data_IF_361349278210
#
_entry.id   IF_361349278210
#
_cell.length_a   1.000
_cell.length_b   1.000
_cell.length_c   1.000
_cell.angle_alpha   90.00
_cell.angle_beta   90.00
_cell.angle_gamma   90.00
#
_symmetry.space_group_name_H-M   'P 1'
#
loop_
_entity.id
_entity.type
_entity.pdbx_description
1 polymer ?
#
# COMPACT_ATOMS: atom_id res chain seq x y z
N UNK A 1 19.15 -19.16 5.92
CA UNK A 1 18.68 -18.61 5.65
C UNK A 1 19.25 -17.32 5.12
N UNK A 2 19.98 -16.46 4.34
CA UNK A 2 20.13 -15.03 4.68
C UNK A 2 18.54 -14.16 4.81
N UNK A 3 19.04 -12.86 5.64
CA UNK A 3 17.95 -12.09 5.29
C UNK A 3 18.38 -10.73 5.17
N UNK A 4 17.42 -10.24 4.51
CA UNK A 4 18.40 -8.71 3.76
C UNK A 4 17.05 -7.88 4.33
N UNK A 5 17.95 -6.90 5.01
CA UNK A 5 17.30 -5.47 5.41
C UNK A 5 17.55 -4.07 5.30
N UNK A 6 16.78 -3.33 5.37
CA UNK A 6 17.35 -1.77 5.26
C UNK A 6 18.16 -2.06 6.53
N UNK A 7 19.36 -1.01 6.45
CA UNK A 7 20.22 -0.21 7.58
C UNK A 7 19.50 0.56 8.36
N UNK A 8 18.23 0.12 9.11
CA UNK A 8 17.36 1.41 10.43
C UNK A 8 18.59 1.70 11.30
N UNK A 9 18.28 2.60 11.21
CA UNK A 9 18.98 3.97 12.38
C UNK A 9 18.48 2.98 13.89
N UNK A 10 16.95 2.33 13.61
CA UNK A 10 16.44 1.65 14.99
C UNK A 10 16.74 0.26 14.76
N UNK A 11 17.55 -0.32 15.65
CA UNK A 11 17.55 -2.12 15.07
C UNK A 11 16.28 -3.10 16.07
N UNK A 12 15.54 -2.68 16.07
CA UNK A 12 14.05 -3.64 16.40
C UNK A 12 13.88 -4.31 15.45
N UNK A 13 13.74 -4.08 14.24
CA UNK A 13 13.47 -5.13 13.42
C UNK A 13 14.35 -6.18 13.54
N UNK A 14 15.75 -5.55 13.38
CA UNK A 14 17.11 -6.51 13.17
C UNK A 14 16.52 -7.77 14.76
N UNK A 15 16.53 -7.18 15.65
CA UNK A 15 16.53 -8.07 17.11
C UNK A 15 15.17 -8.69 17.03
N UNK A 16 14.14 -8.27 16.68
CA UNK A 16 12.93 -9.06 16.44
C UNK A 16 13.24 -10.14 15.31
N UNK A 17 14.42 -10.25 14.39
CA UNK A 17 14.55 -11.26 13.47
C UNK A 17 15.46 -12.23 14.26
N UNK A 18 16.67 -11.65 14.75
CA UNK A 18 17.23 -12.47 15.40
C UNK A 18 16.64 -13.32 17.07
N UNK A 19 15.35 -13.01 17.07
CA UNK A 19 14.50 -13.59 18.53
C UNK A 19 14.49 -14.25 17.94
N UNK A 20 13.68 -14.50 16.94
CA UNK A 20 13.08 -15.48 15.47
C UNK A 20 13.88 -16.41 15.44
N UNK A 21 14.95 -16.31 15.44
CA UNK A 21 16.33 -17.64 15.24
C UNK A 21 16.88 -17.32 13.91
N UNK A 22 16.67 -16.29 13.37
CA UNK A 22 17.76 -16.26 11.94
C UNK A 22 19.01 -15.24 12.42
N UNK A 23 20.35 -15.89 11.82
CA UNK A 23 21.23 -15.74 12.50
C UNK A 23 21.58 -14.69 11.30
N UNK A 24 21.33 -14.73 9.90
CA UNK A 24 22.58 -14.22 8.91
C UNK A 24 21.64 -13.29 8.69
N UNK A 25 21.83 -12.09 9.28
CA UNK A 25 20.92 -10.77 8.91
C UNK A 25 21.93 -9.77 7.83
N UNK A 26 21.86 -9.65 6.72
CA UNK A 26 22.42 -8.47 5.89
C UNK A 26 21.76 -7.10 5.83
N UNK A 27 22.67 -5.78 6.94
CA UNK A 27 21.57 -4.79 6.95
C UNK A 27 22.71 -3.99 5.35
N UNK A 28 21.38 -3.41 4.50
CA UNK A 28 22.05 -3.01 3.69
C UNK A 28 21.66 -1.14 4.16
N UNK A 29 22.55 -0.21 3.11
CA UNK A 29 22.03 0.86 3.10
C UNK A 29 21.52 1.19 1.86
N UNK A 30 20.59 2.28 1.99
CA UNK A 30 19.94 2.91 1.04
C UNK A 30 21.10 3.52 -0.12
N UNK A 31 20.75 3.26 -1.64
CA UNK A 31 20.99 3.90 -2.78
C UNK A 31 22.91 3.02 -2.53
N UNK A 32 22.66 1.75 -2.47
CA UNK A 32 24.09 1.68 -2.47
C UNK A 32 24.06 -0.14 -3.49
N UNK A 33 24.43 -0.73 -4.63
CA UNK A 33 24.43 -1.77 -5.03
C UNK A 33 24.89 -2.83 -4.06
N UNK A 34 24.41 -4.15 -3.54
CA UNK A 34 25.24 -5.28 -2.62
C UNK A 34 25.19 -6.41 -3.71
N UNK A 35 26.54 -6.89 -4.03
CA UNK A 35 26.16 -8.39 -4.27
C UNK A 35 26.15 -9.13 -3.23
N UNK A 36 24.65 -10.09 -3.21
CA UNK A 36 24.16 -10.79 -2.09
C UNK A 36 24.62 -12.57 -2.43
N UNK A 37 24.87 -12.77 -4.08
CA UNK A 37 25.52 -13.70 -4.17
C UNK A 37 26.70 -13.71 -5.62
N UNK A 38 26.85 -15.06 -6.46
CA UNK A 38 27.20 -14.99 -7.76
C UNK A 38 26.20 -14.14 -8.43
N UNK A 39 25.07 -14.82 -8.59
CA UNK A 39 24.15 -14.97 -9.45
C UNK A 39 23.28 -12.88 -9.20
N UNK A 40 23.44 -12.77 -7.86
CA UNK A 40 22.49 -11.39 -7.31
C UNK A 40 22.90 -10.27 -6.59
N UNK A 41 22.62 -9.26 -7.07
CA UNK A 41 23.06 -7.90 -6.87
C UNK A 41 21.69 -7.71 -6.57
N UNK A 42 21.57 -6.37 -5.92
CA UNK A 42 20.71 -5.25 -4.88
C UNK A 42 20.80 -4.23 -5.21
N UNK A 43 19.78 -3.51 -4.62
CA UNK A 43 20.02 -2.18 -3.73
C UNK A 43 18.19 -1.96 -3.46
N UNK A 44 18.61 -1.02 -1.97
CA UNK A 44 17.16 -0.74 -1.13
C UNK A 44 17.40 0.50 -1.73
N UNK A 45 16.11 1.06 -2.05
CA UNK A 45 15.42 2.31 -2.04
C UNK A 45 14.46 3.28 -1.11
N UNK A 46 14.94 4.14 -0.43
CA UNK A 46 14.26 4.78 0.68
C UNK A 46 12.84 5.27 0.05
N UNK A 47 12.03 5.62 1.07
CA UNK A 47 11.16 6.14 1.07
C UNK A 47 11.17 7.67 0.82
N UNK A 48 11.39 8.63 -0.19
CA UNK A 48 11.74 9.52 -0.65
C UNK A 48 10.56 10.77 -0.22
N UNK A 49 10.70 11.14 0.60
CA UNK A 49 9.94 12.75 1.74
C UNK A 49 10.62 13.93 0.66
N UNK A 50 9.99 14.96 0.76
CA UNK A 50 10.12 16.39 0.41
C UNK A 50 10.74 16.92 1.90
N UNK A 51 10.80 16.04 2.79
CA UNK A 51 11.10 16.49 4.21
C UNK A 51 12.14 15.15 5.00
N UNK A 52 12.66 14.43 3.92
CA UNK A 52 13.52 13.12 4.59
C UNK A 52 14.38 13.22 5.55
N UNK A 53 14.35 15.01 5.99
CA UNK A 53 15.53 14.68 6.95
C UNK A 53 14.94 14.24 8.50
N UNK A 54 13.62 14.51 8.69
CA UNK A 54 13.03 14.08 9.85
C UNK A 54 11.99 12.86 9.83
N UNK A 55 11.78 12.17 8.93
CA UNK A 55 10.98 11.02 8.24
C UNK A 55 11.31 9.57 9.23
N UNK A 56 12.95 9.82 9.07
CA UNK A 56 13.32 8.68 10.19
C UNK A 56 13.37 8.68 11.40
N UNK A 57 12.82 10.16 12.27
CA UNK A 57 12.93 10.28 13.50
C UNK A 57 11.65 10.21 14.18
N UNK A 58 10.36 10.31 12.80
CA UNK A 58 8.87 10.95 13.55
C UNK A 58 8.27 8.92 13.27
N UNK A 59 8.48 8.45 12.23
CA UNK A 59 8.15 7.11 11.77
C UNK A 59 9.00 5.74 12.08
N UNK A 60 9.22 5.51 13.31
CA UNK A 60 9.59 4.73 13.56
C UNK A 60 9.41 3.29 12.98
N UNK A 61 8.21 3.05 12.20
CA UNK A 61 7.98 1.52 12.68
C UNK A 61 7.77 1.07 11.18
N UNK A 62 7.39 2.33 10.09
CA UNK A 62 6.77 1.90 8.67
C UNK A 62 7.27 2.82 7.75
N UNK A 63 8.76 2.79 7.79
CA UNK A 63 9.61 3.30 6.38
C UNK A 63 9.47 2.05 5.05
N UNK A 64 8.58 2.24 4.44
CA UNK A 64 8.11 1.17 3.22
C UNK A 64 9.36 1.73 2.38
N UNK A 65 10.61 0.45 1.81
CA UNK A 65 11.11 0.61 0.93
C UNK A 65 10.99 -0.05 -0.59
N UNK A 66 11.47 0.37 -1.34
CA UNK A 66 11.67 -0.06 -3.12
C UNK A 66 13.24 -0.99 -2.85
N UNK A 67 12.91 -2.38 -3.18
CA UNK A 67 14.36 -2.76 -4.49
C UNK A 67 14.20 -3.12 -5.59
N UNK A 68 15.83 -2.86 -5.70
CA UNK A 68 16.32 -3.03 -7.01
C UNK A 68 16.68 -4.86 -7.08
N UNK A 69 16.66 -5.59 -8.03
CA UNK A 69 16.94 -7.19 -8.22
C UNK A 69 18.02 -7.08 -9.36
N UNK A 70 19.63 -7.34 -9.52
CA UNK A 70 19.65 -7.67 -11.21
C UNK A 70 20.41 -9.22 -10.58
N UNK A 71 19.81 -9.99 -11.68
CA UNK A 71 20.57 -11.13 -12.28
C UNK A 71 22.01 -10.98 -12.52
N UNK A 72 23.15 -11.22 -11.71
CA UNK A 72 24.37 -11.16 -12.19
C UNK A 72 24.75 -11.58 -13.38
N UNK A 73 24.35 -12.92 -13.78
CA UNK A 73 24.22 -14.19 -15.48
C UNK A 73 23.74 -12.92 -16.43
N UNK A 74 22.30 -12.57 -16.30
CA UNK A 74 21.41 -12.34 -17.44
C UNK A 74 21.90 -10.25 -17.32
N UNK A 75 22.05 -10.05 -16.68
CA UNK A 75 22.25 -8.46 -16.15
C UNK A 75 20.51 -7.99 -16.46
N UNK A 76 19.54 -8.68 -16.24
CA UNK A 76 18.22 -7.92 -16.17
C UNK A 76 17.87 -7.42 -14.91
N UNK A 77 17.12 -6.30 -14.52
CA UNK A 77 16.65 -5.73 -13.54
C UNK A 77 15.19 -5.80 -13.63
N UNK A 78 14.85 -6.14 -12.07
CA UNK A 78 13.87 -6.24 -11.54
C UNK A 78 13.53 -4.97 -10.35
N UNK A 79 12.31 -4.00 -10.83
CA UNK A 79 12.38 -3.32 -9.63
C UNK A 79 11.07 -3.01 -9.04
N UNK A 80 10.77 -3.58 -7.55
CA UNK A 80 9.80 -3.52 -6.61
C UNK A 80 9.36 -2.22 -6.48
N UNK A 81 8.53 -1.63 -6.74
CA UNK A 81 8.09 -0.35 -5.89
C UNK A 81 6.74 -0.86 -5.18
N UNK A 82 6.51 -1.50 -4.60
CA UNK A 82 5.17 -1.98 -3.55
C UNK A 82 5.55 -1.01 -2.69
N UNK A 83 3.87 -0.62 -2.15
CA UNK A 83 4.00 0.68 -0.51
C UNK A 83 5.30 1.24 -0.63
N UNK A 84 5.93 1.76 -1.58
CA UNK A 84 6.87 2.72 -1.73
C UNK A 84 6.17 3.94 -2.45
N UNK A 85 5.45 4.67 -1.91
CA UNK A 85 5.16 5.82 -2.69
C UNK A 85 6.05 6.96 -3.25
N UNK A 86 7.09 6.82 -4.33
CA UNK A 86 8.23 7.87 -5.05
C UNK A 86 7.02 8.63 -6.05
N UNK A 87 7.66 10.31 -5.55
CA UNK A 87 7.19 10.84 -6.60
C UNK A 87 7.88 10.70 -7.67
N UNK A 88 6.88 11.59 -9.26
CA UNK A 88 7.85 11.32 -10.23
C UNK A 88 9.13 11.60 -10.91
N UNK A 89 9.26 12.52 -9.99
CA UNK A 89 10.70 13.62 -9.46
C UNK A 89 12.00 12.56 -8.78
N UNK A 90 11.10 11.57 -7.74
CA UNK A 90 12.05 10.80 -7.33
C UNK A 90 12.28 9.09 -7.74
N UNK A 91 11.24 9.07 -8.90
CA UNK A 91 11.14 7.65 -9.51
C UNK A 91 12.44 7.84 -11.02
N UNK A 92 12.92 9.03 -11.37
CA UNK A 92 13.64 9.18 -12.34
C UNK A 92 15.18 9.21 -11.70
N UNK A 93 15.14 9.82 -9.98
CA UNK A 93 16.52 9.46 -9.59
C UNK A 93 16.35 8.03 -9.16
N UNK A 94 15.26 6.79 -9.22
CA UNK A 94 15.81 5.85 -9.06
C UNK A 94 16.40 5.27 -10.24
N UNK A 95 15.36 5.67 -11.49
CA UNK A 95 16.30 5.30 -12.81
C UNK A 95 17.23 5.78 -13.23
N UNK A 96 18.08 6.75 -12.71
CA UNK A 96 19.21 7.18 -12.99
C UNK A 96 20.24 6.41 -12.60
N UNK A 97 20.05 6.35 -10.67
CA UNK A 97 20.66 5.64 -10.04
C UNK A 97 20.74 4.24 -10.65
N UNK A 98 19.60 3.55 -11.22
CA UNK A 98 20.20 1.90 -11.59
C UNK A 98 21.25 2.01 -12.86
N UNK A 99 20.68 3.05 -13.50
CA UNK A 99 21.66 3.67 -14.95
C UNK A 99 23.03 3.56 -14.48
N UNK A 100 23.61 4.09 -13.44
CA UNK A 100 24.70 4.46 -13.11
C UNK A 100 25.37 3.22 -12.07
N UNK A 101 24.54 2.90 -11.46
CA UNK A 101 24.58 1.42 -10.08
C UNK A 101 24.80 0.30 -10.52
N UNK A 102 24.12 0.19 -11.54
CA UNK A 102 23.86 -1.34 -12.35
C UNK A 102 24.29 -1.64 -13.91
N UNK A 103 24.32 -0.61 -13.90
CA UNK A 103 24.85 0.02 -15.72
C UNK A 103 23.90 -0.81 -16.77
N UNK A 104 22.33 -0.72 -16.23
CA UNK A 104 21.61 -1.45 -17.41
C UNK A 104 20.51 -0.57 -16.67
N UNK A 105 19.13 -0.92 -17.95
CA UNK A 105 17.79 -0.02 -17.14
C UNK A 105 16.69 -1.17 -16.70
N UNK A 106 15.53 -0.68 -16.29
CA UNK A 106 14.57 -1.43 -15.45
C UNK A 106 14.02 -2.54 -16.52
N UNK A 107 14.33 -3.51 -16.62
CA UNK A 107 13.50 -4.43 -17.69
C UNK A 107 11.85 -5.01 -17.02
N UNK A 108 11.98 -5.40 -15.80
CA UNK A 108 10.28 -5.62 -15.12
C UNK A 108 10.57 -5.00 -13.72
N UNK A 109 9.34 -4.04 -13.77
CA UNK A 109 8.82 -3.42 -12.61
C UNK A 109 7.51 -3.63 -12.12
N UNK A 110 7.06 -3.78 -10.96
CA UNK A 110 6.07 -4.39 -10.23
C UNK A 110 5.63 -2.71 -9.34
N UNK A 111 4.62 -2.23 -9.29
CA UNK A 111 3.85 -1.42 -8.66
C UNK A 111 2.72 -1.39 -8.58
N UNK A 112 2.04 -0.81 -7.33
CA UNK A 112 0.63 -0.73 -7.48
C UNK A 112 -0.04 -0.17 -8.24
N UNK A 113 -1.51 -0.55 -8.75
CA UNK A 113 -2.26 0.10 -9.60
C UNK A 113 -3.23 0.76 -9.44
N UNK A 114 -3.51 0.99 -7.79
CA UNK A 114 -4.52 1.80 -6.96
C UNK A 114 -4.32 1.44 -5.28
N UNK A 115 -5.09 1.96 -4.85
CA UNK A 115 -4.91 2.09 -3.52
C UNK A 115 -6.29 1.08 -2.45
N UNK A 116 -6.04 0.07 -1.68
CA UNK A 116 -6.92 -0.44 -1.33
C UNK A 116 -7.39 0.85 0.16
N UNK A 117 -8.48 1.67 -0.07
CA UNK A 117 -8.75 2.73 0.68
C UNK A 117 -10.19 2.31 0.90
N UNK A 118 -10.47 3.24 2.08
CA UNK A 118 -12.30 3.31 2.07
C UNK A 118 -12.76 4.03 1.51
N UNK A 119 -12.36 5.07 1.02
CA UNK A 119 -12.78 6.35 -0.13
C UNK A 119 -12.46 5.67 -1.55
N UNK A 120 -13.80 5.88 -2.12
CA UNK A 120 -15.33 6.59 -1.90
C UNK A 120 -16.42 5.62 -1.13
N UNK A 121 -16.15 4.61 -0.93
CA UNK A 121 -17.30 3.14 -1.07
C UNK A 121 -17.76 3.42 0.58
N UNK A 122 -17.30 3.46 1.52
CA UNK A 122 -17.30 4.07 2.84
C UNK A 122 -18.16 5.33 3.01
N UNK A 123 -18.16 6.20 2.16
CA UNK A 123 -18.49 7.55 2.36
C UNK A 123 -20.10 7.57 1.98
N UNK A 124 -21.01 8.25 2.41
CA UNK A 124 -22.34 8.59 2.28
C UNK A 124 -23.17 10.06 1.52
N UNK A 125 -22.47 10.74 2.20
CA UNK A 125 -22.40 12.35 1.50
C UNK A 125 -21.96 12.97 0.07
N UNK A 126 -21.36 11.85 -0.28
CA UNK A 126 -20.91 12.33 -1.65
C UNK A 126 -21.60 11.48 -2.84
N UNK A 127 -21.16 11.52 -4.41
CA UNK A 127 -21.46 10.96 -5.21
C UNK A 127 -20.02 9.78 -5.50
N UNK A 128 -20.44 8.74 -4.51
CA UNK A 128 -20.02 7.66 -4.91
C UNK A 128 -19.07 6.87 -6.12
N UNK A 129 -20.05 7.01 -7.00
CA UNK A 129 -19.94 6.37 -8.57
C UNK A 129 -19.14 7.44 -9.15
N UNK A 130 -18.83 8.73 -9.19
CA UNK A 130 -18.13 10.16 -9.79
C UNK A 130 -17.12 9.67 -9.24
N UNK A 131 -16.73 9.43 -7.96
CA UNK A 131 -15.61 9.68 -7.12
C UNK A 131 -15.12 8.26 -7.55
N UNK A 132 -15.25 7.36 -7.58
CA UNK A 132 -14.81 5.66 -8.06
C UNK A 132 -13.88 6.23 -9.20
N UNK A 133 -14.98 6.49 -10.37
CA UNK A 133 -14.73 6.63 -11.98
C UNK A 133 -13.30 8.01 -12.08
N UNK A 134 -13.79 9.24 -11.00
CA UNK A 134 -13.11 10.16 -10.90
C UNK A 134 -10.88 9.68 -10.52
N UNK A 135 -10.81 8.31 -9.40
CA UNK A 135 -9.71 8.01 -8.42
C UNK A 135 -9.20 6.72 -9.77
N UNK A 136 -10.48 6.18 -10.46
CA UNK A 136 -9.50 5.41 -11.59
C UNK A 136 -8.83 5.78 -12.35
N UNK A 137 -9.62 6.96 -13.01
CA UNK A 137 -8.47 7.94 -13.64
C UNK A 137 -7.52 8.18 -13.40
N UNK A 138 -7.84 8.71 -12.12
CA UNK A 138 -6.28 9.19 -11.46
C UNK A 138 -5.31 8.14 -11.48
N UNK A 139 -5.89 7.25 -11.16
CA UNK A 139 -5.07 5.79 -10.64
C UNK A 139 -4.30 5.32 -11.96
N UNK A 140 -4.72 5.54 -13.32
CA UNK A 140 -4.32 5.24 -14.34
C UNK A 140 -2.97 6.10 -15.06
N UNK A 141 -3.87 7.75 -14.63
CA UNK A 141 -2.93 8.54 -15.15
C UNK A 141 -1.38 8.54 -14.43
N UNK A 142 -1.72 8.23 -12.92
CA UNK A 142 -0.25 8.23 -12.25
C UNK A 142 0.67 7.07 -12.85
N UNK A 143 0.15 5.90 -12.75
CA UNK A 143 0.86 4.80 -13.24
C UNK A 143 0.92 5.00 -14.48
N UNK A 144 0.62 5.45 -15.64
CA UNK A 144 1.09 6.20 -16.71
C UNK A 144 2.36 6.78 -16.60
N UNK A 145 2.51 7.89 -15.52
CA UNK A 145 3.58 8.87 -15.39
C UNK A 145 4.63 8.08 -14.37
N UNK A 146 4.67 7.05 -13.83
CA UNK A 146 5.19 6.16 -13.25
C UNK A 146 5.91 5.28 -13.94
N UNK A 147 5.35 4.66 -15.51
CA UNK A 147 5.61 3.85 -15.80
C UNK A 147 6.65 4.29 -16.96
N UNK A 148 6.53 5.45 -17.20
CA UNK A 148 6.98 6.48 -18.24
C UNK A 148 8.43 6.83 -17.23
N UNK A 149 8.13 7.22 -16.33
CA UNK A 149 9.33 8.18 -15.51
C UNK A 149 10.45 6.76 -15.47
N UNK A 150 10.38 5.48 -15.15
CA UNK A 150 10.93 4.92 -14.99
C UNK A 150 11.53 4.14 -16.36
N UNK A 151 11.08 4.23 -17.58
CA UNK A 151 11.23 3.73 -18.65
C UNK A 151 11.37 2.14 -18.65
N UNK A 152 10.19 1.49 -18.29
CA UNK A 152 10.10 0.15 -18.13
C UNK A 152 9.82 -0.62 -19.66
N UNK A 153 10.04 -1.82 -19.47
CA UNK A 153 9.68 -2.67 -20.71
C UNK A 153 8.65 -3.82 -20.35
N UNK A 154 9.20 -4.08 -19.23
CA UNK A 154 7.72 -5.61 -18.83
C UNK A 154 7.26 -5.07 -17.56
N UNK A 155 5.86 -5.25 -17.38
CA UNK A 155 5.57 -4.79 -15.78
C UNK A 155 4.50 -5.51 -15.30
N UNK A 156 4.16 -5.80 -14.40
CA UNK A 156 3.25 -6.65 -13.82
C UNK A 156 2.19 -5.94 -12.67
N UNK A 157 1.47 -5.87 -12.04
CA UNK A 157 0.74 -5.30 -10.63
C UNK A 157 0.92 -5.78 -9.89
N UNK A 158 1.60 -5.16 -8.73
CA UNK A 158 1.39 -5.34 -7.13
C UNK A 158 0.39 -5.40 -6.28
N UNK A 159 -0.31 -5.97 -5.33
CA UNK A 159 -1.26 -5.62 -4.89
C UNK A 159 -2.57 -6.45 -4.55
N UNK A 160 -2.78 -6.65 -5.97
CA UNK A 160 -3.49 -7.83 -5.64
C UNK A 160 -5.28 -7.17 -6.31
N UNK A 161 -6.23 -7.71 -6.12
CA UNK A 161 -7.84 -7.22 -6.03
C UNK A 161 -8.08 -7.27 -4.53
N UNK A 162 -8.78 -6.45 -4.16
CA UNK A 162 -9.29 -6.69 -2.68
C UNK A 162 -11.21 -6.82 -3.02
N UNK A 163 -11.68 -7.79 -2.04
CA UNK A 163 -12.52 -7.69 -1.99
C UNK A 163 -13.38 -7.48 -0.45
N UNK A 164 -14.34 -6.91 -0.31
CA UNK A 164 -15.04 -6.60 0.53
C UNK A 164 -16.79 -7.87 0.58
N UNK A 165 -16.22 -8.79 1.81
CA UNK A 165 -17.31 -9.61 1.72
C UNK A 165 -18.22 -9.36 2.98
N UNK A 166 -18.91 -10.46 3.27
CA UNK A 166 -20.68 -10.33 4.82
C UNK A 166 -21.29 -9.33 3.80
N UNK A 167 -21.70 -8.39 5.18
CA UNK A 167 -22.83 -7.79 4.90
C UNK A 167 -22.55 -6.33 4.34
N UNK A 168 -21.31 -6.29 3.96
CA UNK A 168 -21.04 -4.55 3.29
C UNK A 168 -20.70 -5.59 1.72
N UNK A 169 -21.07 -6.13 1.68
CA UNK A 169 -20.46 -6.85 0.10
C UNK A 169 -21.02 -6.07 -0.95
N UNK A 170 -22.17 -5.46 -1.27
CA UNK A 170 -23.13 -4.44 -1.77
C UNK A 170 -21.70 -3.45 -2.38
N UNK A 171 -20.93 -3.12 -1.41
CA UNK A 171 -19.39 -1.64 -1.53
C UNK A 171 -18.78 -2.48 -2.76
N UNK A 172 -18.71 -3.05 -3.20
CA UNK A 172 -17.46 -3.78 -4.03
C UNK A 172 -17.76 -2.95 -5.34
N UNK A 173 -18.83 -2.86 -5.82
CA UNK A 173 -18.91 -2.19 -6.95
C UNK A 173 -18.91 -1.00 -7.09
N UNK A 174 -18.25 -0.09 -5.98
CA UNK A 174 -17.65 1.28 -5.40
C UNK A 174 -16.25 1.10 -4.94
N UNK A 175 -15.33 0.09 -4.94
CA UNK A 175 -14.36 -0.01 -5.20
C UNK A 175 -13.56 1.19 -6.11
N UNK A 176 -12.70 1.72 -5.54
CA UNK A 176 -11.94 2.60 -6.89
C UNK A 176 -10.73 2.41 -7.24
N UNK A 177 -10.62 0.92 -7.61
CA UNK A 177 -9.38 0.47 -8.49
C UNK A 177 -9.21 0.23 -9.97
N UNK A 178 -8.93 0.68 -10.37
CA UNK A 178 -8.71 0.00 -11.63
C UNK A 178 -8.99 -1.69 -12.08
N UNK A 179 -9.47 -1.87 -13.01
CA UNK A 179 -9.61 -3.18 -13.59
C UNK A 179 -8.57 -3.32 -14.53
N UNK A 180 -8.20 -4.98 -14.25
CA UNK A 180 -6.76 -5.55 -14.89
C UNK A 180 -7.17 -5.30 -16.63
N UNK A 181 -8.55 -5.40 -17.19
CA UNK A 181 -8.41 -4.99 -19.10
C UNK A 181 -7.87 -3.34 -19.03
N UNK A 182 -8.22 -2.44 -17.81
CA UNK A 182 -7.87 -0.86 -18.34
C UNK A 182 -6.37 -0.97 -17.95
N UNK A 183 -5.72 -1.49 -16.94
CA UNK A 183 -4.49 -1.84 -16.91
C UNK A 183 -3.94 -2.41 -17.77
N UNK A 184 -4.14 -3.28 -18.31
CA UNK A 184 -3.95 -3.77 -19.77
C UNK A 184 -3.80 -2.70 -21.06
N UNK A 185 -4.35 -2.63 -21.56
CA UNK A 185 -5.09 -1.20 -22.18
C UNK A 185 -4.09 0.07 -21.82
N UNK A 186 -4.19 0.05 -21.04
CA UNK A 186 -3.17 1.74 -20.66
C UNK A 186 -1.71 0.92 -20.84
N UNK A 187 -1.13 -0.03 -20.68
CA UNK A 187 0.07 -0.82 -20.88
C UNK A 187 0.39 -0.81 -22.92
N UNK A 188 -0.62 -1.56 -23.36
CA UNK A 188 -0.66 -1.41 -24.39
C UNK A 188 -0.38 -0.36 -25.33
N UNK A 189 -0.94 0.65 -24.72
CA UNK A 189 -0.91 2.39 -25.27
C UNK A 189 0.72 2.93 -24.90
N UNK A 190 1.10 2.29 -24.23
CA UNK A 190 2.64 2.79 -23.33
C UNK A 190 3.78 2.42 -24.38
N UNK A 191 3.47 1.21 -24.95
CA UNK A 191 4.39 -0.42 -25.86
C UNK A 191 5.32 -0.92 -24.74
N UNK A 192 4.40 -1.18 -23.70
CA UNK A 192 4.75 -2.39 -22.44
C UNK A 192 4.04 -3.25 -22.28
N UNK A 193 4.99 -4.59 -22.46
CA UNK A 193 4.47 -5.95 -22.39
C UNK A 193 3.62 -5.64 -20.63
N UNK A 194 2.27 -6.25 -20.52
CA UNK A 194 2.10 -6.69 -19.93
C UNK A 194 1.52 -8.11 -19.29
N UNK A 195 2.06 -8.24 -17.44
CA UNK A 195 2.03 -9.49 -16.94
C UNK A 195 1.38 -9.76 -16.12
N UNK A 196 0.17 -10.65 -16.29
CA UNK A 196 -0.79 -10.51 -15.35
C UNK A 196 -0.16 -11.93 -14.68
N UNK A 197 -0.28 -11.56 -13.60
CA UNK A 197 0.73 -12.65 -12.53
C UNK A 197 -0.40 -12.98 -11.40
N UNK A 198 -1.66 -13.74 -11.35
CA UNK A 198 -2.23 -14.29 -10.62
C UNK A 198 -1.85 -15.19 -9.21
N UNK A 199 -2.32 -15.27 -8.38
CA UNK A 199 -1.72 -15.73 -7.55
C UNK A 199 -1.71 -17.35 -7.81
N UNK A 200 -0.36 -18.17 -7.68
CA UNK A 200 0.14 -19.44 -8.19
C UNK A 200 0.32 -19.35 -9.38
N UNK A 201 0.31 -18.26 -10.03
CA UNK A 201 1.64 -18.30 -11.33
C UNK A 201 2.84 -17.57 -10.78
N UNK A 202 3.65 -17.92 -11.78
CA UNK A 202 5.28 -17.43 -11.60
C UNK A 202 5.52 -16.92 -13.06
N UNK A 203 6.68 -15.94 -13.03
CA UNK A 203 7.30 -15.47 -14.13
C UNK A 203 9.04 -15.56 -13.88
N UNK A 204 9.06 -16.22 -15.20
CA UNK A 204 10.63 -17.14 -14.99
C UNK A 204 11.53 -15.87 -15.97
N UNK A 205 12.82 -15.70 -15.99
CA UNK A 205 13.72 -15.33 -16.66
C UNK A 205 14.58 -16.08 -16.95
N UNK A 206 14.02 -16.89 -18.59
CA UNK A 206 14.58 -18.10 -19.21
C UNK A 206 14.95 -16.94 -20.93
N UNK A 207 16.46 -17.24 -20.83
CA UNK A 207 16.98 -17.01 -22.63
C UNK A 207 16.90 -14.99 -22.34
N UNK A 208 16.92 -14.18 -21.20
CA UNK A 208 17.02 -13.06 -21.48
C UNK A 208 15.52 -12.47 -21.67
N UNK A 209 14.36 -13.42 -21.85
CA UNK A 209 13.08 -13.02 -21.85
C UNK A 209 12.14 -13.48 -20.90
N UNK A 210 10.89 -12.66 -19.74
CA UNK A 210 10.40 -12.72 -19.00
C UNK A 210 9.29 -14.29 -19.93
N UNK A 211 9.65 -15.12 -18.57
CA UNK A 211 8.49 -16.16 -19.76
C UNK A 211 7.42 -16.45 -18.46
N UNK A 212 5.76 -15.80 -18.70
CA UNK A 212 5.03 -16.79 -17.83
C UNK A 212 5.13 -17.86 -17.37
N UNK A 213 4.80 -18.67 -16.53
CA UNK A 213 4.75 -20.04 -16.16
C UNK A 213 3.24 -20.60 -16.78
N UNK A 214 3.04 -22.12 -16.16
CA UNK A 214 1.81 -22.48 -16.98
C UNK A 214 0.94 -22.21 -16.38
N UNK A 215 -0.27 -21.54 -16.73
CA UNK A 215 -0.97 -21.41 -16.23
C UNK A 215 -1.82 -22.45 -15.35
N UNK A 216 -1.84 -21.64 -13.54
CA UNK A 216 -2.88 -22.70 -12.89
C UNK A 216 -4.04 -21.86 -13.49
N UNK A 217 -4.73 -22.87 -13.60
CA UNK A 217 -6.82 -23.01 -13.74
C UNK A 217 -7.25 -22.17 -12.76
N UNK A 218 -6.72 -20.99 -11.84
CA UNK A 218 -7.16 -20.40 -10.81
C UNK A 218 -7.42 -18.94 -11.31
N UNK A 219 -8.99 -19.25 -12.26
CA UNK A 219 -9.48 -17.63 -12.32
C UNK A 219 -10.19 -17.43 -11.04
N UNK A 220 -9.69 -16.44 -10.70
CA UNK A 220 -10.04 -15.42 -9.78
C UNK A 220 -11.42 -14.96 -10.27
N UNK A 221 -12.93 -15.72 -9.70
CA UNK A 221 -14.07 -15.06 -10.22
C UNK A 221 -14.41 -13.96 -9.37
N UNK A 222 -14.07 -12.95 -8.97
CA UNK A 222 -14.85 -11.93 -8.14
C UNK A 222 -15.95 -12.22 -8.05
N UNK A 223 -17.37 -12.27 -8.33
CA UNK A 223 -18.52 -12.10 -8.19
C UNK A 223 -18.88 -13.71 -7.62
N UNK A 224 -18.02 -15.19 -7.75
CA UNK A 224 -18.28 -16.07 -6.91
C UNK A 224 -17.78 -16.04 -5.76
N UNK A 225 -16.87 -15.36 -5.34
CA UNK A 225 -16.08 -15.09 -4.18
C UNK A 225 -17.07 -14.31 -3.32
N UNK A 226 -17.99 -13.01 -3.79
CA UNK A 226 -18.68 -12.06 -3.34
C UNK A 226 -19.44 -13.06 -2.69
N UNK A 227 -20.38 -13.74 -3.78
CA UNK A 227 -21.70 -14.82 -3.51
C UNK A 227 -21.21 -15.28 -2.49
N UNK A 228 -20.15 -16.49 -2.47
CA UNK A 228 -20.10 -17.76 -1.67
C UNK A 228 -19.46 -16.79 0.03
N UNK A 229 -18.99 -15.79 0.22
CA UNK A 229 -19.10 -15.17 1.37
C UNK A 229 -20.08 -13.67 1.44
N UNK A 230 -20.97 -13.82 0.81
CA UNK A 230 -21.86 -12.48 1.43
C UNK A 230 -22.69 -12.53 2.97
N UNK A 231 -22.64 -13.90 3.06
CA UNK A 231 -23.21 -14.29 4.16
C UNK A 231 -22.34 -14.78 5.60
N UNK A 232 -21.11 -14.31 5.31
CA UNK A 232 -19.81 -14.55 6.11
C UNK A 232 -19.96 -13.57 7.51
N UNK A 233 -19.95 -13.72 8.67
CA UNK A 233 -19.75 -12.37 9.66
C UNK A 233 -18.50 -12.29 9.87
N UNK A 234 -18.51 -11.04 10.12
CA UNK A 234 -16.97 -10.49 11.14
C UNK A 234 -16.81 -11.17 11.89
N UNK A 235 -15.68 -10.95 12.09
CA UNK A 235 -15.38 -11.16 13.66
C UNK A 235 -15.60 -10.75 14.50
N UNK A 236 -15.94 -9.42 14.97
CA UNK A 236 -16.69 -8.69 15.84
C UNK A 236 -18.14 -8.45 15.93
N UNK A 237 -18.78 -9.38 14.99
CA UNK A 237 -20.10 -10.30 15.10
C UNK A 237 -20.09 -11.33 15.49
N UNK A 238 -18.92 -12.27 15.70
CA UNK A 238 -19.07 -13.47 16.30
C UNK A 238 -18.45 -13.73 17.29
N UNK A 239 -17.70 -12.14 18.06
CA UNK A 239 -17.19 -12.10 19.31
C UNK A 239 -17.59 -11.03 19.96
N UNK A 240 -18.42 -11.02 20.51
CA UNK A 240 -19.06 -9.64 21.18
C UNK A 240 -18.27 -9.06 22.16
N UNK A 241 -17.47 -7.83 21.96
CA UNK A 241 -16.59 -7.32 22.67
C UNK A 241 -17.61 -6.45 24.03
N UNK A 242 -17.65 -6.67 25.05
CA UNK A 242 -17.77 -5.92 26.14
C UNK A 242 -17.64 -4.29 25.67
N UNK A 243 -18.62 -3.46 25.82
CA UNK A 243 -18.17 -2.29 25.76
C UNK A 243 -17.17 -1.94 26.94
N UNK A 244 -15.65 -1.63 27.43
CA UNK A 244 -15.04 -0.72 28.16
C UNK A 244 -15.00 0.69 28.12
N UNK A 245 -15.28 1.93 28.88
CA UNK A 245 -15.57 2.80 28.74
C UNK A 245 -13.76 3.45 28.90
N UNK A 246 -13.35 2.86 30.10
CA UNK A 246 -12.09 3.43 30.53
C UNK A 246 -11.16 2.86 29.30
N UNK A 247 -10.97 1.79 28.77
CA UNK A 247 -10.58 1.18 27.85
C UNK A 247 -10.06 1.90 26.62
N UNK A 248 -11.67 2.36 26.12
CA UNK A 248 -11.72 3.30 25.12
C UNK A 248 -11.36 4.65 25.57
N UNK A 249 -11.17 5.46 26.71
CA UNK A 249 -10.63 6.36 26.59
C UNK A 249 -9.16 6.73 26.70
N UNK A 250 -8.91 5.45 26.89
CA UNK A 250 -7.04 5.24 27.14
C UNK A 250 -6.54 5.00 25.74
N UNK A 251 -7.18 4.32 24.77
CA UNK A 251 -6.86 4.58 23.55
C UNK A 251 -7.02 5.58 22.86
N UNK A 252 -8.06 6.35 22.64
CA UNK A 252 -8.09 8.06 22.19
C UNK A 252 -7.29 8.97 22.80
N UNK A 253 -7.13 8.74 24.14
CA UNK A 253 -5.64 9.31 24.85
C UNK A 253 -4.06 9.31 24.53
N UNK A 254 -4.13 7.74 24.05
CA UNK A 254 -2.63 7.30 23.19
C UNK A 254 -3.11 7.28 21.92
N UNK A 255 -4.00 7.11 21.16
CA UNK A 255 -3.89 7.84 19.79
C UNK A 255 -3.81 9.18 20.15
N UNK A 256 -4.41 10.11 20.29
CA UNK A 256 -4.53 11.23 20.46
C UNK A 256 -2.95 11.92 20.14
N UNK A 257 -1.75 11.48 21.37
CA UNK A 257 -0.42 11.86 21.37
C UNK A 257 0.29 11.37 20.29
N UNK A 258 -0.10 10.13 20.06
CA UNK A 258 0.58 9.56 18.51
C UNK A 258 0.34 10.59 17.34
N UNK A 259 -1.08 11.03 17.05
CA UNK A 259 -1.55 11.42 16.27
C UNK A 259 -0.75 13.19 16.06
N UNK A 260 -0.89 13.75 17.54
CA UNK A 260 -0.12 15.28 17.78
C UNK A 260 1.47 14.85 16.82
N UNK A 261 2.38 14.14 17.65
CA UNK A 261 3.15 13.76 17.10
C UNK A 261 3.47 13.70 15.68
N UNK A 262 2.55 13.07 15.08
CA UNK A 262 2.85 12.91 13.59
C UNK A 262 3.00 13.82 12.85
N UNK A 263 1.65 14.78 13.35
CA UNK A 263 1.05 16.10 12.50
C UNK A 263 2.54 17.27 12.64
N UNK A 264 2.98 17.12 13.80
CA UNK A 264 3.97 17.95 14.20
C UNK A 264 5.08 17.88 13.21
N UNK A 265 5.34 16.42 12.89
CA UNK A 265 6.58 15.97 11.68
C UNK A 265 6.37 16.23 10.92
N UNK A 266 5.01 15.82 10.48
CA UNK A 266 4.95 16.38 8.88
C UNK A 266 4.02 17.84 8.71
N UNK A 267 4.67 18.83 9.32
CA UNK A 267 4.14 20.21 9.30
C UNK A 267 2.69 20.72 9.01
N UNK A 268 1.56 19.74 9.17
CA UNK A 268 0.73 19.61 8.33
C UNK A 268 0.12 21.15 8.45
N UNK A 269 -0.80 21.39 6.68
CA UNK A 269 -0.97 23.05 6.42
C UNK A 269 -2.42 23.34 6.96
N UNK A 270 -3.20 22.58 7.05
CA UNK A 270 -4.68 22.24 7.37
C UNK A 270 -5.06 22.47 8.34
N UNK A 271 -6.70 23.16 9.16
CA UNK A 271 -6.79 23.19 10.34
C UNK A 271 -7.87 22.11 10.02
N UNK A 272 -8.55 21.45 10.47
CA UNK A 272 -9.55 20.42 10.91
C UNK A 272 -9.76 19.71 11.93
N UNK A 273 -11.47 18.97 11.94
CA UNK A 273 -12.11 18.38 13.15
C UNK A 273 -12.70 17.32 12.51
N UNK A 274 -12.32 15.82 13.14
CA UNK A 274 -13.20 14.77 13.31
C UNK A 274 -13.93 14.43 14.26
N UNK A 275 -14.77 14.62 14.49
CA UNK A 275 -16.16 13.65 15.53
C UNK A 275 -16.22 12.21 15.01
N UNK A 276 -15.86 11.44 16.49
CA UNK A 276 -15.65 10.15 16.37
C UNK A 276 -17.25 9.72 17.25
N UNK A 277 -18.64 9.24 16.94
CA UNK A 277 -19.72 9.34 17.81
C UNK A 277 -19.81 7.64 18.22
N UNK A 278 -20.12 7.55 19.19
CA UNK A 278 -19.63 5.98 19.55
C UNK A 278 -20.87 5.53 20.24
N UNK A 279 -21.70 5.04 19.36
CA UNK A 279 -23.63 4.01 19.25
C UNK A 279 -23.17 3.00 19.95
N UNK A 280 -24.32 2.44 20.82
CA UNK A 280 -24.85 1.06 21.76
C UNK A 280 -25.93 0.59 20.20
N UNK A 281 -25.65 -0.54 20.24
CA UNK A 281 -26.50 -1.36 18.94
C UNK A 281 -26.31 -0.57 17.98
N UNK A 282 -25.58 0.20 17.04
CA UNK A 282 -25.71 0.67 15.55
C UNK A 282 -25.30 -0.84 14.97
N UNK A 283 -26.88 -0.74 14.36
CA UNK A 283 -26.66 -1.54 12.92
C UNK A 283 -26.10 -0.76 11.69
N UNK A 284 -25.32 -0.64 11.42
CA UNK A 284 -24.59 0.08 9.83
C UNK A 284 -25.16 -0.89 8.54
N UNK A 285 -25.82 -0.04 8.13
CA UNK A 285 -26.51 -0.49 6.71
C UNK A 285 -25.64 0.27 5.86
N UNK A 286 -25.13 -0.03 4.33
CA UNK A 286 -23.89 0.49 3.98
C UNK A 286 -24.67 1.84 2.85
N UNK A 287 -25.84 1.49 2.59
CA UNK A 287 -27.20 2.19 1.66
C UNK A 287 -27.77 3.01 2.55
N UNK A 288 -27.97 3.16 4.22
CA UNK A 288 -28.42 4.14 4.96
C UNK A 288 -28.06 5.08 5.37
N UNK A 289 -28.49 6.15 5.76
CA UNK A 289 -27.74 7.46 7.04
C UNK A 289 -28.06 6.22 7.95
N UNK A 290 -27.30 6.49 8.99
CA UNK A 290 -27.51 6.36 10.45
C UNK A 290 -28.54 6.59 10.55
N UNK A 291 -29.62 5.84 11.38
CA UNK A 291 -31.26 6.18 12.43
C UNK A 291 -30.66 6.03 13.72
N UNK A 292 -30.00 7.70 13.93
CA UNK A 292 -29.82 8.00 15.14
C UNK A 292 -31.28 7.71 15.97
N UNK A 293 -32.74 7.78 16.01
CA UNK A 293 -33.65 7.72 17.01
C UNK A 293 -33.54 5.97 17.45
N UNK A 294 -33.02 5.40 16.57
CA UNK A 294 -32.55 3.72 17.03
C UNK A 294 -31.63 3.14 17.96
N UNK A 295 -30.42 4.40 17.88
CA UNK A 295 -29.46 4.00 18.35
C UNK A 295 -29.03 5.11 19.63
N UNK A 296 -28.60 4.55 20.84
CA UNK A 296 -28.32 4.99 21.71
C UNK A 296 -26.45 5.60 21.62
N UNK A 297 -26.51 7.00 22.16
CA UNK A 297 -25.65 8.06 21.43
C UNK A 297 -24.84 7.11 23.30
N UNK A 298 -23.69 6.60 23.12
CA UNK A 298 -22.63 6.76 24.19
C UNK A 298 -21.78 7.65 24.51
N UNK A 299 -20.80 7.78 23.75
CA UNK A 299 -19.80 8.70 23.93
C UNK A 299 -19.58 9.71 22.47
N UNK A 300 -19.48 10.76 23.00
CA UNK A 300 -18.63 11.60 22.12
C UNK A 300 -16.77 11.92 21.97
N UNK A 301 -16.21 11.51 20.85
CA UNK A 301 -15.08 12.41 20.78
C UNK A 301 -14.86 13.18 19.93
N UNK A 302 -13.95 13.82 20.15
CA UNK A 302 -13.11 14.97 18.67
C UNK A 302 -11.99 14.97 19.11
N UNK A 303 -11.26 15.65 17.65
CA UNK A 303 -10.36 15.25 17.43
C UNK A 303 -10.06 16.82 16.63
N UNK A 304 -9.62 18.04 17.06
CA UNK A 304 -9.10 18.84 16.01
C UNK A 304 -7.58 19.21 16.04
N UNK A 305 -6.90 20.24 15.39
CA UNK A 305 -5.87 20.46 14.80
C UNK A 305 -6.16 21.68 14.32
N UNK A 306 -5.58 22.45 14.96
CA UNK A 306 -5.38 24.00 14.28
C UNK A 306 -4.35 24.95 14.36
N UNK A 307 -3.89 25.26 12.82
CA UNK A 307 -2.86 25.72 12.62
C UNK A 307 -2.03 26.96 13.13
N UNK A 308 -3.14 27.63 13.53
CA UNK A 308 -3.08 28.93 14.17
C UNK A 308 -2.36 28.78 15.78
N UNK A 309 -2.68 27.77 16.18
CA UNK A 309 -2.51 27.63 17.75
C UNK A 309 -1.28 26.40 17.82
N UNK A 310 -0.40 26.02 16.72
CA UNK A 310 0.50 25.11 17.02
C UNK A 310 1.66 25.72 18.06
N UNK A 311 1.67 26.66 19.11
CA UNK A 311 2.35 26.78 19.26
C UNK A 311 2.25 25.89 21.42
N UNK A 312 2.91 24.90 21.09
CA UNK A 312 2.97 23.67 22.38
C UNK A 312 3.06 24.98 23.57
#
# INVERSE_FOLDING_TARGET
IKIIIKNFKNKRLKDKITKLGFKNIIECNEWKKYKISKDISIAIIPQITSNSNNADDAINYDLDTSIVIQSNISKKIFYNNVDNPLSIKDLVKVRKFIKKEFKNKIDLCCTPTGAAAEYPQCFTNINRIAEKERLVNSHLENLSKQLKALEVKDFFPAGGIHIIYGKFHCLNNLIAQPEEHQVENLCKKLNINYFNILGGNNLSLKNGNWIKGKKNKIQINKEAIIKKTKNTKYFYEKNYFQFNEKKLDDYFSSSKENYFRIMKNFKVKSSWKIDFYIYKNLTLNPNQKINKKKSKLLKKYYLSFNKKKSKF
#
